data_IF_209633751333
#
_entry.id   IF_209633751333
#
_cell.length_a   1.000
_cell.length_b   1.000
_cell.length_c   1.000
_cell.angle_alpha   90.00
_cell.angle_beta   90.00
_cell.angle_gamma   90.00
#
_symmetry.space_group_name_H-M   'P 1'
#
loop_
_entity.id
_entity.type
_entity.pdbx_description
1 polymer ?
#
# COMPACT_ATOMS: atom_id res chain seq x y z
N UNK A 1 6.29 -29.81 -0.16
CA UNK A 1 6.14 -29.29 -0.74
C UNK A 1 6.82 -27.70 -0.66
N UNK A 2 8.06 -27.38 -1.28
CA UNK A 2 8.56 -25.94 -0.91
C UNK A 2 7.68 -25.05 -1.67
N UNK A 3 7.12 -24.08 -0.61
CA UNK A 3 6.32 -23.24 -1.18
C UNK A 3 7.20 -21.68 -1.47
N UNK A 4 8.25 -21.47 -0.71
CA UNK A 4 8.95 -20.44 -0.87
C UNK A 4 8.48 -19.52 -2.27
N UNK A 5 9.53 -18.48 -1.92
CA UNK A 5 9.35 -17.55 -3.28
C UNK A 5 10.44 -16.10 -2.84
N UNK A 6 10.95 -16.33 -3.79
CA UNK A 6 12.24 -14.67 -4.31
C UNK A 6 11.00 -13.86 -4.71
N UNK A 7 10.58 -13.05 -4.03
CA UNK A 7 9.89 -11.67 -4.69
C UNK A 7 10.52 -10.83 -5.12
N UNK A 8 11.58 -10.15 -5.21
CA UNK A 8 12.53 -9.44 -5.29
C UNK A 8 14.31 -9.55 -5.78
N UNK A 9 13.92 -10.95 -6.58
CA UNK A 9 15.34 -11.90 -7.01
C UNK A 9 16.27 -10.91 -7.59
N UNK A 10 16.42 -9.46 -7.92
CA UNK A 10 17.08 -8.46 -8.27
C UNK A 10 17.79 -7.57 -7.77
N UNK A 11 16.95 -7.47 -6.03
CA UNK A 11 17.48 -6.63 -5.54
C UNK A 11 18.18 -6.80 -4.50
N UNK A 12 19.45 -6.50 -4.22
CA UNK A 12 20.76 -6.83 -3.25
C UNK A 12 19.91 -7.71 -1.89
N UNK A 13 19.23 -6.64 -1.17
CA UNK A 13 18.46 -7.65 0.09
C UNK A 13 17.65 -9.10 -0.51
N UNK A 14 16.81 -8.95 -1.38
CA UNK A 14 16.12 -9.89 -1.86
C UNK A 14 14.54 -9.51 -0.66
N UNK A 15 13.91 -10.59 -1.06
CA UNK A 15 12.20 -10.81 -0.14
C UNK A 15 11.74 -12.07 -0.36
N UNK A 16 12.66 -12.95 0.54
CA UNK A 16 12.03 -14.30 0.90
C UNK A 16 10.88 -14.46 1.59
N UNK A 17 10.00 -15.44 0.95
CA UNK A 17 8.77 -15.11 1.19
C UNK A 17 8.73 -17.20 1.79
N UNK A 18 8.52 -17.56 2.83
CA UNK A 18 8.29 -18.96 3.05
C UNK A 18 7.00 -19.32 2.21
N UNK A 19 6.11 -18.49 1.71
CA UNK A 19 4.93 -19.14 1.07
C UNK A 19 4.31 -18.18 -0.03
N UNK A 20 3.28 -18.13 -0.86
CA UNK A 20 2.65 -17.15 -1.25
C UNK A 20 1.29 -16.19 -0.46
N UNK A 21 1.39 -16.75 0.31
CA UNK A 21 0.00 -15.86 1.42
C UNK A 21 0.84 -14.67 1.69
N UNK A 22 0.22 -13.65 1.47
CA UNK A 22 0.37 -12.07 2.35
C UNK A 22 -0.96 -11.52 2.41
N UNK A 23 -0.88 -10.29 3.45
CA UNK A 23 -2.10 -9.53 3.82
C UNK A 23 -1.81 -8.37 2.67
N UNK A 24 -3.24 -8.22 2.14
CA UNK A 24 -3.72 -6.69 1.62
C UNK A 24 -3.34 -5.45 2.33
N UNK A 25 -2.51 -4.75 2.35
CA UNK A 25 -2.17 -3.42 2.51
C UNK A 25 -4.01 -2.96 2.76
N UNK A 26 -4.17 -2.73 4.09
CA UNK A 26 -5.70 -2.09 4.95
C UNK A 26 -6.33 -2.54 5.11
N UNK A 27 -5.98 -4.21 5.16
CA UNK A 27 -7.08 -4.94 5.63
C UNK A 27 -6.20 -5.97 7.15
N UNK A 28 -5.49 -5.77 7.28
CA UNK A 28 -4.62 -6.52 8.66
C UNK A 28 -3.89 -5.42 9.33
N UNK A 29 -4.30 -4.34 9.79
CA UNK A 29 -3.96 -3.30 10.40
C UNK A 29 -2.13 -3.59 10.61
N UNK A 30 -1.53 -3.19 11.66
CA UNK A 30 -0.27 -3.24 11.95
C UNK A 30 0.57 -4.91 12.21
N UNK A 31 -0.55 -5.77 11.65
CA UNK A 31 0.09 -7.26 11.76
C UNK A 31 -0.18 -8.01 13.57
N UNK A 32 -0.85 -7.09 14.38
CA UNK A 32 -0.90 -7.36 15.91
C UNK A 32 -2.26 -7.71 16.15
N UNK A 33 -3.46 -6.68 15.42
CA UNK A 33 -4.58 -7.21 15.44
C UNK A 33 -5.03 -8.63 15.54
N UNK A 34 -4.74 -9.07 14.38
CA UNK A 34 -5.28 -10.65 14.28
C UNK A 34 -4.45 -11.77 15.20
N UNK A 35 -3.02 -11.43 16.03
CA UNK A 35 -2.45 -12.15 15.82
C UNK A 35 -2.79 -13.38 17.62
N UNK A 36 -4.22 -12.86 18.06
CA UNK A 36 -5.01 -13.58 18.87
C UNK A 36 -5.67 -14.82 18.02
N UNK A 37 -5.83 -14.74 16.49
CA UNK A 37 -6.94 -15.62 15.53
C UNK A 37 -6.16 -17.04 15.11
N UNK A 38 -4.63 -16.71 14.84
CA UNK A 38 -3.43 -17.64 14.22
C UNK A 38 -2.20 -16.84 14.47
N UNK A 39 -1.25 -17.98 14.36
CA UNK A 39 -0.21 -17.85 13.88
C UNK A 39 0.21 -16.86 12.86
N UNK A 40 0.53 -15.95 12.83
CA UNK A 40 0.85 -14.72 11.70
C UNK A 40 1.86 -15.12 11.25
N UNK A 41 3.06 -16.04 12.12
CA UNK A 41 4.58 -16.42 11.22
C UNK A 41 4.51 -16.97 9.97
N UNK A 42 3.74 -17.88 10.08
CA UNK A 42 2.75 -18.51 8.95
C UNK A 42 2.30 -18.04 7.72
N UNK A 43 1.83 -16.65 7.76
CA UNK A 43 2.51 -15.67 6.61
C UNK A 43 3.65 -15.90 5.87
N UNK A 44 3.58 -15.41 4.54
CA UNK A 44 4.35 -15.61 3.63
C UNK A 44 4.96 -13.60 3.99
N UNK A 45 3.76 -12.87 3.69
CA UNK A 45 4.76 -11.43 4.83
C UNK A 45 3.01 -11.41 5.06
N UNK A 46 3.74 -9.66 5.56
CA UNK A 46 2.50 -8.95 6.33
C UNK A 46 2.83 -7.60 5.35
N UNK A 47 1.46 -7.00 4.95
CA UNK A 47 1.56 -5.51 4.41
C UNK A 47 1.04 -4.67 5.11
N UNK A 48 1.17 -4.18 5.87
CA UNK A 48 0.78 -3.28 6.29
C UNK A 48 -0.06 -2.08 6.36
N UNK A 49 -1.06 -1.14 6.84
CA UNK A 49 -1.41 -0.46 6.39
C UNK A 49 -0.88 0.91 6.42
N UNK A 50 -1.62 1.79 5.12
CA UNK A 50 -1.02 3.04 4.41
C UNK A 50 -0.34 3.54 5.28
N UNK A 51 1.02 4.21 5.05
CA UNK A 51 1.59 4.99 5.70
C UNK A 51 2.31 6.41 5.57
N UNK A 52 2.10 7.48 6.13
CA UNK A 52 1.82 8.83 5.37
C UNK A 52 2.82 9.48 5.99
N UNK A 53 3.10 10.70 5.89
CA UNK A 53 4.76 11.69 6.45
C UNK A 53 3.66 11.96 7.98
N UNK A 54 2.74 12.15 7.88
CA UNK A 54 1.99 12.50 9.28
C UNK A 54 1.12 12.08 9.53
N UNK A 55 0.40 12.28 10.30
CA UNK A 55 -0.81 11.15 10.81
C UNK A 55 -2.00 11.30 10.42
N UNK A 56 -3.01 10.75 10.00
CA UNK A 56 -4.40 10.87 9.50
C UNK A 56 -5.62 9.77 9.99
N UNK A 57 -6.46 11.26 9.94
CA UNK A 57 -7.92 10.95 10.80
C UNK A 57 -8.73 9.70 9.95
N UNK A 58 -8.82 9.75 8.52
CA UNK A 58 -9.10 9.44 7.32
C UNK A 58 -10.65 10.08 7.06
N UNK A 59 -11.09 9.86 6.35
CA UNK A 59 -12.42 10.42 5.67
C UNK A 59 -13.67 9.99 6.69
N UNK A 60 -14.98 10.64 6.40
CA UNK A 60 -16.15 11.27 7.25
C UNK A 60 -16.82 9.54 7.14
N UNK A 61 -17.42 9.59 8.39
CA UNK A 61 -18.14 7.97 8.50
C UNK A 61 -19.39 8.37 7.60
N UNK A 62 -19.65 7.40 7.09
CA UNK A 62 -19.63 6.20 7.35
C UNK A 62 -18.61 5.71 6.56
N UNK A 63 -17.86 4.74 6.34
CA UNK A 63 -16.57 4.30 5.51
C UNK A 63 -17.30 3.02 5.19
N UNK A 64 -17.74 2.15 5.28
CA UNK A 64 -18.02 0.94 4.60
C UNK A 64 -19.68 0.88 4.58
N UNK A 65 -19.81 0.12 3.15
CA UNK A 65 -20.89 -0.34 2.68
C UNK A 65 -20.72 -1.63 1.67
N UNK A 66 -21.41 -2.63 2.37
CA UNK A 66 -21.40 -3.89 1.54
C UNK A 66 -22.32 -4.10 0.31
N UNK A 67 -21.44 -4.89 -0.39
CA UNK A 67 -22.44 -5.12 -2.10
C UNK A 67 -22.27 -6.36 -2.06
N UNK A 68 -22.89 -6.70 -3.33
CA UNK A 68 -23.23 -8.36 -3.73
C UNK A 68 -21.64 -8.80 -4.10
N UNK A 69 -21.72 -9.37 -3.18
CA UNK A 69 -20.18 -10.15 -3.04
C UNK A 69 -19.02 -9.02 -2.81
N UNK A 70 -18.72 -7.96 -2.03
CA UNK A 70 -18.28 -7.39 -2.02
C UNK A 70 -18.25 -6.21 -0.85
N UNK A 71 -17.02 -5.39 -0.70
CA UNK A 71 -17.42 -4.35 0.41
C UNK A 71 -16.93 -2.83 -0.44
N UNK A 72 -17.62 -1.70 0.02
CA UNK A 72 -17.44 -0.58 -0.80
C UNK A 72 -16.39 0.01 0.50
N UNK A 73 -15.24 0.77 0.74
CA UNK A 73 -14.37 1.32 1.44
C UNK A 73 -14.16 2.82 1.22
N UNK A 74 -14.20 3.31 2.01
CA UNK A 74 -13.54 4.72 2.08
C UNK A 74 -13.12 5.49 3.44
N UNK A 75 -11.68 4.69 3.55
CA UNK A 75 -11.21 4.77 4.98
C UNK A 75 -9.95 6.21 5.03
N UNK A 76 -9.75 6.31 3.84
CA UNK A 76 -9.12 7.93 3.64
C UNK A 76 -7.87 8.04 4.66
N UNK A 77 -7.09 6.49 4.05
CA UNK A 77 -5.91 6.34 4.49
C UNK A 77 -5.21 6.94 5.80
N UNK A 78 -6.59 6.64 6.70
CA UNK A 78 -6.10 6.78 8.30
C UNK A 78 -5.33 6.25 8.77
N UNK A 79 -4.27 6.62 9.56
CA UNK A 79 -3.01 6.05 10.09
C UNK A 79 -2.25 7.09 10.78
N UNK A 80 -1.13 5.98 11.66
CA UNK A 80 -0.62 6.87 12.99
C UNK A 80 0.84 7.83 12.21
N UNK A 81 1.09 7.80 11.40
CA UNK A 81 2.33 8.77 10.52
C UNK A 81 3.54 7.75 10.83
N UNK A 82 4.45 7.96 9.90
CA UNK A 82 5.91 7.34 9.84
C UNK A 82 6.70 7.04 11.16
N UNK A 83 6.85 8.30 11.55
CA UNK A 83 7.19 8.75 13.14
C UNK A 83 7.47 7.84 14.01
N UNK A 84 5.54 7.54 14.24
CA UNK A 84 4.87 6.85 14.66
C UNK A 84 4.78 5.20 14.79
N UNK A 85 4.70 5.18 13.54
CA UNK A 85 5.38 3.68 12.96
C UNK A 85 6.76 3.04 13.55
N UNK A 86 7.82 3.72 13.07
CA UNK A 86 8.72 3.67 13.39
C UNK A 86 9.27 2.91 15.36
N UNK A 87 8.29 4.88 15.84
CA UNK A 87 8.68 4.15 17.11
C UNK A 87 8.17 2.94 17.93
N UNK A 88 6.94 2.52 17.18
CA UNK A 88 5.60 1.66 17.94
C UNK A 88 5.71 0.34 17.69
N UNK A 89 5.45 0.34 16.35
CA UNK A 89 5.55 -1.01 15.67
C UNK A 89 6.73 -2.06 15.10
N UNK A 90 7.86 -1.04 14.60
CA UNK A 90 9.03 -0.99 14.37
C UNK A 90 9.55 -2.05 15.26
N UNK A 91 9.87 -2.00 16.46
CA UNK A 91 10.34 -2.81 17.59
C UNK A 91 9.94 -4.16 17.71
N UNK A 92 8.52 -4.19 17.46
CA UNK A 92 7.65 -5.63 17.54
C UNK A 92 8.21 -6.29 16.16
N UNK A 93 7.94 -5.32 14.73
CA UNK A 93 8.34 -6.55 13.77
C UNK A 93 9.39 -6.71 13.94
N UNK A 94 10.74 -6.13 14.49
CA UNK A 94 12.16 -6.38 14.09
C UNK A 94 12.43 -7.99 14.75
N UNK A 95 11.28 -8.32 15.91
CA UNK A 95 11.29 -9.73 16.77
C UNK A 95 11.00 -11.08 16.04
N UNK A 96 9.79 -10.53 14.80
CA UNK A 96 8.89 -11.51 13.86
C UNK A 96 10.07 -12.25 12.67
N UNK A 97 9.74 -13.32 12.72
CA UNK A 97 9.93 -14.32 11.47
C UNK A 97 9.64 -13.70 10.17
N UNK A 98 8.16 -14.07 10.14
CA UNK A 98 7.30 -12.81 8.74
C UNK A 98 7.56 -11.80 8.28
N UNK A 99 7.97 -11.98 6.90
CA UNK A 99 8.79 -10.52 6.75
C UNK A 99 7.84 -9.14 6.89
N UNK A 100 7.87 -7.76 7.02
CA UNK A 100 6.94 -6.63 7.02
C UNK A 100 7.14 -5.95 5.47
N UNK A 101 5.96 -5.86 4.78
CA UNK A 101 6.51 -4.63 4.11
C UNK A 101 5.68 -3.34 4.22
N UNK A 102 5.82 -2.42 4.51
CA UNK A 102 5.44 -1.25 4.24
C UNK A 102 4.63 -0.54 2.98
N UNK A 103 3.40 -0.45 3.89
CA UNK A 103 2.77 0.31 2.36
C UNK A 103 2.55 1.89 2.44
N UNK A 104 3.29 2.51 1.83
CA UNK A 104 3.23 3.89 1.96
C UNK A 104 2.50 4.67 0.76
N UNK A 105 1.96 6.47 0.94
CA UNK A 105 0.98 6.92 0.53
C UNK A 105 1.58 7.83 0.49
N UNK A 106 1.43 8.66 -0.41
CA UNK A 106 2.14 10.51 -0.13
C UNK A 106 1.16 11.34 -1.05
N UNK A 107 1.36 12.83 -1.34
CA UNK A 107 0.57 13.41 -1.45
C UNK A 107 1.60 14.12 -3.38
N UNK A 108 3.02 14.23 -3.29
CA UNK A 108 3.84 14.88 -3.87
C UNK A 108 5.04 13.17 -4.30
N UNK A 109 5.65 13.61 -5.04
CA UNK A 109 6.54 12.56 -5.37
C UNK A 109 8.07 12.64 -4.27
N UNK A 110 7.72 14.11 -3.65
CA UNK A 110 8.70 14.22 -2.09
C UNK A 110 8.78 13.99 -1.48
N UNK A 111 7.06 13.38 -1.03
CA UNK A 111 6.62 12.93 0.09
C UNK A 111 6.93 11.22 0.26
N UNK A 112 6.89 10.59 -1.24
CA UNK A 112 7.17 9.46 -1.36
C UNK A 112 8.99 8.97 -1.14
N UNK A 113 9.47 9.86 -1.94
CA UNK A 113 11.29 9.97 -1.77
C UNK A 113 11.63 9.80 -0.04
N UNK A 114 10.87 11.11 0.66
CA UNK A 114 10.94 10.98 2.33
C UNK A 114 10.85 9.99 2.98
N UNK A 115 9.35 9.50 2.96
CA UNK A 115 9.04 8.24 3.58
C UNK A 115 9.81 6.87 3.18
N UNK A 116 10.24 6.81 1.55
CA UNK A 116 11.44 5.40 1.44
C UNK A 116 12.43 6.11 2.28
N UNK A 117 12.98 7.02 2.52
CA UNK A 117 14.53 7.24 3.00
C UNK A 117 14.11 7.37 4.64
N UNK A 118 13.11 7.51 5.35
CA UNK A 118 13.03 7.28 6.73
C UNK A 118 12.51 5.93 6.88
N UNK A 119 12.23 5.07 6.10
CA UNK A 119 12.42 3.55 6.30
C UNK A 119 13.36 2.70 6.08
N UNK A 120 14.69 3.42 5.25
CA UNK A 120 16.12 3.00 4.70
C UNK A 120 16.57 2.41 5.61
N UNK A 121 17.04 1.07 5.85
CA UNK A 121 17.81 0.32 6.88
C UNK A 121 17.44 0.35 8.73
N UNK A 122 16.04 0.28 8.49
CA UNK A 122 15.16 0.42 9.68
C UNK A 122 15.09 -1.14 9.97
N UNK A 123 15.32 -1.95 10.89
CA UNK A 123 15.17 -3.15 11.24
C UNK A 123 14.27 -3.57 11.45
N UNK A 124 13.59 -4.74 10.85
CA UNK A 124 12.26 -5.28 10.65
C UNK A 124 11.59 -5.06 9.96
N UNK A 125 11.57 -3.83 8.63
CA UNK A 125 11.04 -3.81 7.80
C UNK A 125 11.82 -4.61 6.68
N UNK A 126 11.17 -5.24 5.82
CA UNK A 126 11.61 -6.18 4.76
C UNK A 126 11.35 -5.73 3.39
N UNK A 127 10.39 -4.85 3.04
CA UNK A 127 10.40 -4.03 2.01
C UNK A 127 9.66 -2.95 1.64
N UNK A 128 8.84 -2.00 0.53
CA UNK A 128 8.34 -0.98 0.53
C UNK A 128 7.33 -1.34 -0.27
N UNK A 129 6.17 -1.34 -0.01
CA UNK A 129 5.21 -1.37 -1.06
C UNK A 129 4.64 0.35 -1.38
N UNK A 130 5.08 0.56 -3.02
CA UNK A 130 4.08 2.07 -2.93
C UNK A 130 2.84 2.20 -3.44
N UNK A 131 2.04 2.60 -2.75
CA UNK A 131 0.99 2.97 -3.34
C UNK A 131 0.10 4.42 -3.86
N UNK A 132 0.52 3.94 -5.55
CA UNK A 132 0.29 5.26 -6.20
C UNK A 132 -0.95 5.51 -7.19
N UNK A 133 -2.19 4.70 -6.15
CA UNK A 133 -3.55 5.39 -6.37
C UNK A 133 -4.12 6.39 -5.46
N UNK A 134 -3.16 7.33 -4.60
CA UNK A 134 -3.20 8.21 -4.02
C UNK A 134 -3.64 9.58 -4.74
N UNK A 135 -4.28 10.70 -4.90
CA UNK A 135 -4.91 11.41 -5.59
C UNK A 135 -2.82 12.38 -5.56
N UNK A 136 -2.56 13.00 -6.40
CA UNK A 136 -1.45 13.97 -6.77
C UNK A 136 -2.02 15.17 -6.89
N UNK A 137 -1.86 16.04 -5.34
CA UNK A 137 -2.06 17.90 -5.76
C UNK A 137 -1.21 18.50 -6.61
N UNK A 138 -0.35 18.09 -7.15
CA UNK A 138 0.36 18.84 -8.06
C UNK A 138 -0.32 18.78 -9.33
N UNK A 139 -1.01 17.67 -9.74
CA UNK A 139 -1.77 17.57 -10.85
C UNK A 139 -3.02 17.26 -11.24
N UNK A 140 -3.38 18.17 -9.91
CA UNK A 140 -5.22 18.80 -9.73
C UNK A 140 -5.63 17.58 -9.14
N UNK A 141 -5.38 16.70 -8.12
CA UNK A 141 -5.98 15.68 -7.53
C UNK A 141 -5.81 14.38 -8.43
N UNK A 142 -5.18 14.39 -10.14
CA UNK A 142 -5.59 13.05 -10.48
C UNK A 142 -4.44 11.82 -9.77
N UNK A 143 -4.96 10.69 -9.82
CA UNK A 143 -4.08 9.88 -9.10
C UNK A 143 -2.91 9.24 -9.90
N UNK A 144 -1.57 8.84 -9.18
CA UNK A 144 -0.51 8.95 -9.67
C UNK A 144 -0.26 7.97 -10.88
N UNK A 145 -1.16 6.49 -10.53
CA UNK A 145 -1.08 5.58 -10.86
C UNK A 145 -1.78 5.35 -12.32
N UNK A 146 -2.84 6.51 -13.10
CA UNK A 146 -3.64 6.83 -14.30
C UNK A 146 -2.66 6.76 -15.10
N UNK A 147 -1.67 7.61 -15.44
CA UNK A 147 -0.29 7.80 -16.03
C UNK A 147 1.03 7.36 -16.12
N UNK A 148 1.53 6.86 -16.47
CA UNK A 148 2.44 5.99 -17.09
C UNK A 148 3.86 7.10 -16.96
N UNK A 149 3.94 8.11 -16.73
CA UNK A 149 5.49 9.38 -16.57
C UNK A 149 4.83 9.30 -14.85
N UNK A 150 4.08 10.20 -14.27
CA UNK A 150 3.80 10.05 -13.01
C UNK A 150 3.93 8.88 -12.14
N UNK A 151 3.71 7.68 -12.60
CA UNK A 151 3.80 6.32 -11.91
C UNK A 151 5.37 6.17 -12.15
N UNK A 152 6.37 6.12 -13.03
CA UNK A 152 7.18 6.20 -13.65
C UNK A 152 8.09 7.31 -12.40
N UNK A 153 8.08 8.21 -12.55
CA UNK A 153 8.27 10.20 -11.43
C UNK A 153 8.77 9.35 -10.33
N UNK A 154 7.13 8.76 -9.20
CA UNK A 154 7.56 8.28 -8.51
C UNK A 154 7.79 7.15 -7.76
N UNK A 155 8.35 6.32 -8.68
CA UNK A 155 8.70 4.46 -8.90
C UNK A 155 10.05 5.05 -8.93
N UNK A 156 10.64 6.02 -9.54
CA UNK A 156 12.04 6.39 -9.69
C UNK A 156 12.65 7.17 -8.51
N UNK A 157 12.03 7.85 -7.62
CA UNK A 157 11.90 8.79 -6.89
C UNK A 157 12.13 7.56 -5.16
N UNK A 158 11.10 6.74 -5.30
CA UNK A 158 11.24 6.15 -4.01
C UNK A 158 12.23 4.87 -4.40
N UNK A 159 12.94 4.19 -5.70
CA UNK A 159 13.96 3.57 -6.04
C UNK A 159 15.15 4.37 -5.43
N UNK A 160 15.54 5.71 -5.62
CA UNK A 160 16.40 6.19 -5.53
C UNK A 160 16.50 6.61 -4.06
N UNK A 161 15.91 6.29 -3.11
CA UNK A 161 15.67 6.85 -1.99
C UNK A 161 15.98 5.78 -0.93
N UNK A 162 15.54 4.69 -1.05
CA UNK A 162 16.00 3.06 -0.51
C UNK A 162 16.77 2.25 -0.56
N UNK A 163 17.43 1.88 -0.41
CA UNK A 163 17.95 -0.20 -0.80
C UNK A 163 17.40 -1.35 -0.70
N UNK A 164 16.17 -0.91 0.34
CA UNK A 164 14.94 -1.90 0.41
C UNK A 164 14.31 -2.42 -0.96
N UNK A 165 13.59 -3.54 -1.33
CA UNK A 165 12.65 -4.10 -2.58
C UNK A 165 11.51 -3.19 -2.55
N UNK A 166 11.51 -2.78 -3.49
CA UNK A 166 10.11 -1.76 -4.02
C UNK A 166 9.39 -2.39 -4.79
N UNK A 167 8.19 -2.98 -4.14
CA UNK A 167 7.12 -3.26 -4.71
C UNK A 167 6.16 -1.98 -5.39
N UNK A 168 5.50 -1.46 -6.46
CA UNK A 168 4.75 -0.92 -6.78
C UNK A 168 3.06 -1.27 -7.14
N UNK A 169 2.25 -0.90 -6.04
CA UNK A 169 0.62 -1.67 -6.17
C UNK A 169 -0.20 -0.59 -7.33
N UNK A 170 -0.34 -0.95 -8.07
CA UNK A 170 -1.41 -0.18 -9.49
C UNK A 170 -2.56 0.17 -9.18
N UNK A 171 -3.46 0.79 -9.42
CA UNK A 171 -5.05 1.23 -9.36
C UNK A 171 -5.33 0.43 -10.49
N UNK A 172 -6.62 -0.35 -10.53
CA UNK A 172 -7.25 -0.86 -11.58
C UNK A 172 -7.61 0.23 -12.27
N UNK A 173 -8.20 1.37 -12.71
CA UNK A 173 -9.26 2.51 -12.82
C UNK A 173 -8.27 3.67 -13.67
N UNK A 174 -7.43 2.81 -14.89
CA UNK A 174 -6.43 2.94 -15.59
C UNK A 174 -6.80 2.61 -17.33
N UNK A 175 -6.97 3.67 -18.14
CA UNK A 175 -6.94 3.12 -19.73
C UNK A 175 -5.85 2.44 -20.43
N UNK A 176 -4.68 2.16 -19.57
CA UNK A 176 -3.84 1.45 -20.12
C UNK A 176 -2.88 0.94 -18.83
N UNK A 177 -3.16 -0.31 -18.64
CA UNK A 177 -2.25 -0.98 -17.25
C UNK A 177 -1.16 -1.50 -17.75
N UNK A 178 -0.95 -1.84 -18.78
CA UNK A 178 0.24 -2.27 -19.30
C UNK A 178 1.39 -1.31 -19.79
N UNK A 179 0.80 -0.12 -19.76
CA UNK A 179 1.87 1.35 -20.15
C UNK A 179 2.45 1.30 -18.80
N UNK A 180 1.46 1.93 -17.93
CA UNK A 180 1.91 1.04 -16.69
C UNK A 180 2.67 0.63 -15.69
N UNK A 181 2.25 -0.57 -15.94
CA UNK A 181 3.18 -1.61 -15.36
C UNK A 181 4.60 -1.62 -16.16
N UNK A 182 4.78 -1.18 -17.93
CA UNK A 182 5.92 -0.82 -18.30
C UNK A 182 6.89 0.01 -17.55
N UNK A 183 6.35 1.20 -17.58
CA UNK A 183 7.37 2.31 -16.86
C UNK A 183 7.33 2.30 -15.42
N UNK A 184 6.65 1.54 -14.41
CA UNK A 184 7.19 1.23 -12.99
C UNK A 184 8.08 0.55 -13.16
N UNK A 185 8.34 -1.11 -13.96
CA UNK A 185 9.34 -1.79 -14.14
C UNK A 185 10.61 -1.14 -14.54
N UNK A 186 10.92 -0.25 -15.57
CA UNK A 186 11.55 0.52 -15.94
C UNK A 186 12.22 1.46 -15.06
N UNK A 187 11.30 1.74 -14.93
CA UNK A 187 11.60 2.80 -13.20
C UNK A 187 12.49 2.42 -11.99
N UNK A 188 12.47 1.39 -12.15
CA UNK A 188 13.47 0.23 -11.14
C UNK A 188 12.18 -0.36 -10.04
N UNK A 189 10.95 -0.88 -10.23
CA UNK A 189 10.39 -1.53 -9.72
C UNK A 189 10.71 -2.61 -9.35
N UNK A 190 10.88 -3.71 -8.32
CA UNK A 190 11.54 -4.94 -7.94
C UNK A 190 10.63 -6.10 -8.27
N UNK A 191 9.27 -5.61 -8.09
CA UNK A 191 7.94 -6.42 -8.13
C UNK A 191 6.98 -5.39 -8.32
N UNK A 192 5.71 -5.54 -8.45
CA UNK A 192 4.59 -5.34 -8.86
C UNK A 192 3.15 -5.81 -8.02
N UNK A 193 2.47 -4.96 -7.10
CA UNK A 193 1.33 -5.35 -6.59
C UNK A 193 0.25 -5.50 -7.26
N UNK A 194 -0.91 -6.19 -7.62
CA UNK A 194 -2.34 -5.70 -8.50
C UNK A 194 -3.43 -6.27 -8.03
N UNK A 195 -4.58 -5.89 -7.79
CA UNK A 195 -4.87 -4.67 -7.84
C UNK A 195 -5.28 -3.85 -6.47
N UNK A 196 -5.66 -2.53 -6.54
CA UNK A 196 -6.06 -1.80 -5.80
C UNK A 196 -7.47 -1.69 -6.07
N UNK A 197 -8.51 -1.45 -5.13
CA UNK A 197 -9.34 -1.30 -5.84
C UNK A 197 -10.68 -0.48 -6.51
N UNK A 198 -11.31 -1.05 -7.29
CA UNK A 198 -12.44 -0.62 -8.25
C UNK A 198 -13.08 0.93 -7.52
N UNK A 199 -12.79 1.95 -8.52
CA UNK A 199 -14.14 3.05 -7.95
C UNK A 199 -15.27 2.58 -8.01
N UNK A 200 -16.45 2.61 -7.03
CA UNK A 200 -17.70 2.82 -6.94
C UNK A 200 -18.44 3.44 -5.99
N UNK A 201 -19.75 3.62 -6.15
CA UNK A 201 -20.55 4.16 -5.00
C UNK A 201 -21.82 3.22 -4.86
N UNK A 202 -21.98 3.19 -3.55
CA UNK A 202 -23.76 2.86 -3.24
C UNK A 202 -24.54 3.76 -2.89
N UNK A 203 -25.77 4.12 -3.09
CA UNK A 203 -26.83 4.93 -2.58
C UNK A 203 -27.55 4.59 -1.89
N UNK A 204 -27.77 4.95 -0.87
CA UNK A 204 -29.76 5.31 -0.19
C UNK A 204 -30.82 5.67 -0.98
N UNK A 205 -31.56 4.69 -1.48
CA UNK A 205 -32.56 4.83 -2.23
C UNK A 205 -34.04 6.25 -1.55
N UNK A 206 -33.88 5.74 -0.38
CA UNK A 206 -34.75 6.12 0.36
C UNK A 206 -34.60 7.60 0.92
N UNK A 207 -33.22 7.65 1.22
CA UNK A 207 -32.97 8.96 1.51
C UNK A 207 -32.56 9.58 0.20
N UNK A 208 -32.04 9.16 -0.43
CA UNK A 208 -31.59 9.65 -2.05
C UNK A 208 -30.49 10.07 -1.71
N UNK A 209 -29.32 9.70 -1.20
CA UNK A 209 -27.70 9.87 -0.92
C UNK A 209 -26.69 9.02 -0.57
N UNK A 210 -25.94 9.01 -0.99
CA UNK A 210 -24.37 8.71 -1.32
C UNK A 210 -24.71 7.49 0.57
N UNK A 211 -24.54 6.28 0.25
CA UNK A 211 -23.93 5.36 1.82
C UNK A 211 -22.70 5.75 2.19
N UNK A 212 -21.76 6.11 1.62
CA UNK A 212 -20.63 6.43 2.09
C UNK A 212 -20.22 8.26 2.44
N UNK A 213 -19.97 8.10 3.80
CA UNK A 213 -19.79 9.72 3.77
C UNK A 213 -18.66 10.73 3.07
N UNK A 214 -17.86 9.79 2.13
CA UNK A 214 -17.02 10.57 0.97
C UNK A 214 -17.57 10.26 -0.62
N UNK A 215 -18.69 10.11 -0.82
CA UNK A 215 -19.88 10.14 -1.98
C UNK A 215 -19.35 8.28 -2.67
N UNK A 216 -18.31 7.99 -2.77
CA UNK A 216 -17.49 7.15 -3.64
C UNK A 216 -16.60 6.70 -2.66
N UNK A 217 -16.01 5.18 -2.88
CA UNK A 217 -15.18 4.33 -2.47
C UNK A 217 -14.68 3.21 -2.96
N UNK A 218 -13.56 2.62 -3.16
CA UNK A 218 -13.10 1.26 -3.23
C UNK A 218 -13.81 0.59 -3.10
N UNK A 219 -14.42 -0.67 -3.84
CA UNK A 219 -14.69 -1.65 -4.09
C UNK A 219 -13.46 -2.86 -4.03
#
# INVERSE_FOLDING_TARGET
MNLSIQLAPKNKHGLLLANPVMTAAGTFGYGTEYSHLFDIQRLGAIVCKGTTLEPRDGNPQPRLAETASGVLNSIGLQNIGVKALIKEKVPLWASWRVPVIVNIAGETVNDYARLARELDGVAGISAIEVNISCPNVQAGGAEFGVNSDSAAEVTAAVRAATSLPVLVKLTPNTSDITGVARAVAEAGADAISLINTLKGMAIDVTRRRPLLGNITGGL
#
